data_IF_616183680755
#
_entry.id   IF_616183680755
#
_cell.length_a   1.000
_cell.length_b   1.000
_cell.length_c   1.000
_cell.angle_alpha   90.00
_cell.angle_beta   90.00
_cell.angle_gamma   90.00
#
_symmetry.space_group_name_H-M   'P 1'
#
loop_
_entity.id
_entity.type
_entity.pdbx_description
1 polymer ?
#
# COMPACT_ATOMS: atom_id res chain seq x y z
N UNK A 1 8.32 14.72 32.72
CA UNK A 1 7.46 15.46 31.28
C UNK A 1 8.60 15.31 30.59
N UNK A 2 8.67 14.39 29.65
CA UNK A 2 9.57 13.88 28.31
C UNK A 2 9.23 13.66 27.59
N UNK A 3 9.29 14.54 26.28
CA UNK A 3 9.12 14.19 25.17
C UNK A 3 9.81 13.40 24.45
N UNK A 4 9.17 12.21 24.14
CA UNK A 4 9.83 11.28 23.30
C UNK A 4 9.48 12.04 21.60
N UNK A 5 10.69 12.57 21.10
CA UNK A 5 11.10 12.82 19.90
C UNK A 5 11.50 11.46 19.21
N UNK A 6 10.93 10.72 18.55
CA UNK A 6 11.38 9.85 17.59
C UNK A 6 11.65 10.32 16.66
N UNK A 7 13.10 10.24 17.15
CA UNK A 7 14.48 10.78 15.93
C UNK A 7 15.58 9.29 15.62
N UNK A 8 14.34 9.08 14.22
CA UNK A 8 14.73 7.96 13.91
C UNK A 8 16.63 7.83 12.79
N UNK A 9 17.08 8.90 14.33
CA UNK A 9 18.39 8.57 13.24
C UNK A 9 19.22 7.19 13.58
N UNK A 10 19.33 6.49 12.68
CA UNK A 10 20.14 5.47 12.62
C UNK A 10 20.58 5.43 11.02
N UNK A 11 21.91 6.25 11.13
CA UNK A 11 23.19 6.31 9.93
C UNK A 11 23.40 4.87 10.17
N UNK A 12 22.63 3.84 9.13
CA UNK A 12 23.22 2.48 8.58
C UNK A 12 24.90 3.31 8.14
N UNK A 13 25.73 3.31 8.65
CA UNK A 13 26.92 3.37 8.66
C UNK A 13 27.69 1.75 7.75
N UNK A 14 27.33 1.55 6.66
CA UNK A 14 28.08 0.51 6.14
C UNK A 14 29.42 0.75 5.67
N UNK A 15 30.36 0.60 6.67
CA UNK A 15 31.74 0.99 6.37
C UNK A 15 32.54 1.80 4.96
N UNK A 16 32.27 3.54 5.00
CA UNK A 16 32.77 4.04 4.00
C UNK A 16 32.56 4.18 2.95
N UNK A 17 30.69 3.56 2.24
CA UNK A 17 30.14 3.84 1.13
C UNK A 17 28.95 4.65 1.04
N UNK A 18 28.66 5.35 -0.01
CA UNK A 18 27.83 5.52 0.02
C UNK A 18 26.41 5.08 0.41
N UNK A 19 25.36 5.46 0.88
CA UNK A 19 23.55 5.46 1.08
C UNK A 19 23.32 4.71 -0.17
N UNK A 20 23.68 3.09 -0.44
CA UNK A 20 23.30 2.96 -1.63
C UNK A 20 21.85 2.57 -2.20
N UNK A 21 20.86 2.97 -1.14
CA UNK A 21 19.45 2.46 -1.02
C UNK A 21 18.81 3.80 0.15
N UNK A 22 18.21 4.09 0.10
CA UNK A 22 17.28 5.09 -0.25
C UNK A 22 15.56 4.67 1.18
N UNK A 23 14.89 5.72 1.12
CA UNK A 23 13.47 4.89 1.55
C UNK A 23 12.75 4.18 0.81
N UNK A 24 11.44 3.53 1.13
CA UNK A 24 10.61 3.33 0.28
C UNK A 24 9.87 4.07 -0.67
N UNK A 25 9.72 3.82 -2.16
CA UNK A 25 9.74 4.95 -2.83
C UNK A 25 8.08 4.96 -3.02
N UNK A 26 7.40 3.75 -3.61
CA UNK A 26 6.46 2.96 -3.48
C UNK A 26 5.87 1.32 -3.50
N UNK A 27 4.75 1.28 -3.61
CA UNK A 27 4.16 -0.84 -3.27
C UNK A 27 3.73 -0.67 -4.70
N UNK A 28 4.34 -1.34 -5.44
CA UNK A 28 3.32 -1.80 -6.76
C UNK A 28 2.68 -2.69 -6.46
N UNK A 29 1.23 -2.57 -6.98
CA UNK A 29 -0.07 -3.58 -6.84
C UNK A 29 -0.60 -3.48 -8.08
N UNK A 30 -0.47 -5.07 -8.74
CA UNK A 30 -0.99 -5.36 -10.01
C UNK A 30 -2.66 -5.93 -10.12
N UNK A 31 -2.82 -4.99 -10.86
CA UNK A 31 -4.45 -4.93 -10.86
C UNK A 31 -5.09 -5.08 -11.48
N UNK A 32 -6.72 -5.71 -11.88
CA UNK A 32 -7.21 -6.54 -13.23
C UNK A 32 -7.85 -5.25 -13.78
N UNK A 33 -8.47 -4.21 -13.37
CA UNK A 33 -9.07 -2.93 -13.34
C UNK A 33 -8.78 -1.72 -12.72
N UNK A 34 -8.22 -1.22 -13.73
CA UNK A 34 -7.04 0.12 -13.21
C UNK A 34 -8.07 1.15 -12.38
N UNK A 35 -9.31 1.63 -13.29
CA UNK A 35 -10.05 2.28 -13.01
C UNK A 35 -11.30 1.76 -12.17
N UNK A 36 -11.74 0.85 -11.97
CA UNK A 36 -12.15 0.13 -10.61
C UNK A 36 -11.45 0.27 -9.09
N UNK A 37 -10.03 0.24 -9.40
CA UNK A 37 -9.18 0.35 -8.17
C UNK A 37 -8.79 1.79 -8.22
N UNK A 38 -8.69 2.59 -8.90
CA UNK A 38 -8.75 3.30 -9.18
C UNK A 38 -9.76 4.88 -8.14
N UNK A 39 -10.88 3.59 -8.26
CA UNK A 39 -12.19 4.36 -7.76
C UNK A 39 -12.32 4.18 -5.98
N UNK A 40 -11.87 2.71 -6.17
CA UNK A 40 -11.91 2.25 -4.32
C UNK A 40 -10.67 2.83 -3.81
N UNK A 41 -9.48 3.29 -4.37
CA UNK A 41 -8.37 4.01 -3.40
C UNK A 41 -8.62 5.29 -3.18
N UNK A 42 -9.27 6.19 -4.18
CA UNK A 42 -9.39 7.33 -3.99
C UNK A 42 -10.96 7.85 -3.29
N UNK A 43 -11.75 7.31 -3.54
CA UNK A 43 -13.43 7.37 -3.23
C UNK A 43 -13.81 6.63 -1.84
N UNK A 44 -13.08 5.34 -1.68
CA UNK A 44 -13.51 4.88 -0.53
C UNK A 44 -12.47 4.35 0.61
N UNK A 45 -11.06 4.96 0.75
CA UNK A 45 -10.12 4.88 1.49
C UNK A 45 -9.59 6.24 1.02
N UNK A 46 -9.96 7.47 0.15
CA UNK A 46 -10.03 8.64 0.56
C UNK A 46 -8.66 8.96 0.15
N UNK A 47 -7.44 8.30 -0.65
CA UNK A 47 -6.36 9.07 -1.14
C UNK A 47 -6.13 9.62 -2.65
N UNK A 48 -5.37 10.41 -2.57
CA UNK A 48 -5.16 11.10 -3.57
C UNK A 48 -4.79 10.71 -4.55
N UNK A 49 -5.80 11.04 -5.96
CA UNK A 49 -4.83 10.24 -7.36
C UNK A 49 -4.40 11.56 -7.68
N UNK A 50 -2.87 11.09 -7.95
CA UNK A 50 -1.84 12.08 -8.49
C UNK A 50 -1.59 11.98 -9.75
N UNK A 51 -2.16 10.98 -10.58
CA UNK A 51 -2.07 11.04 -12.08
C UNK A 51 -2.24 9.57 -12.86
N UNK A 52 -2.26 9.72 -14.39
CA UNK A 52 -1.82 8.12 -14.37
C UNK A 52 -0.46 8.09 -16.10
N UNK A 53 0.05 7.10 -16.30
CA UNK A 53 0.41 7.05 -17.41
C UNK A 53 0.70 5.51 -17.90
N UNK A 54 0.86 5.69 -19.61
CA UNK A 54 0.79 4.67 -20.38
C UNK A 54 2.15 3.87 -20.04
N UNK A 55 2.64 3.46 -19.77
CA UNK A 55 3.95 2.48 -19.70
C UNK A 55 4.39 1.70 -21.35
N UNK A 56 4.77 1.89 -22.39
CA UNK A 56 5.33 1.28 -23.61
C UNK A 56 6.60 1.51 -23.89
N UNK A 57 6.94 0.50 -25.16
CA UNK A 57 8.15 0.65 -26.07
C UNK A 57 9.34 -0.27 -24.75
N UNK A 58 10.47 -0.10 -25.70
CA UNK A 58 11.63 -0.64 -25.12
C UNK A 58 11.58 -1.08 -23.42
N UNK A 59 11.85 0.63 -23.21
CA UNK A 59 12.26 0.56 -21.53
C UNK A 59 11.29 -0.62 -20.68
N UNK A 60 10.03 -0.40 -21.05
CA UNK A 60 8.79 -0.96 -20.54
C UNK A 60 9.18 -2.66 -20.34
N UNK A 61 9.05 -3.20 -21.92
CA UNK A 61 9.34 -4.09 -22.19
C UNK A 61 10.71 -4.75 -21.18
N UNK A 62 11.74 -4.05 -21.25
CA UNK A 62 13.24 -4.40 -20.42
C UNK A 62 13.06 -5.08 -18.89
N UNK A 63 11.73 -3.73 -18.14
CA UNK A 63 11.59 -3.60 -16.77
C UNK A 63 10.52 -4.52 -16.84
N UNK A 64 9.24 -4.88 -17.00
CA UNK A 64 8.50 -6.31 -16.65
C UNK A 64 9.55 -7.75 -17.19
N UNK A 65 10.15 -7.23 -18.17
CA UNK A 65 10.66 -8.73 -19.00
C UNK A 65 10.02 -9.33 -20.00
N UNK A 66 9.06 -8.22 -20.55
CA UNK A 66 7.90 -9.04 -21.74
C UNK A 66 7.93 -8.38 -23.02
N UNK A 67 7.72 -8.83 -23.93
CA UNK A 67 8.11 -7.91 -25.53
C UNK A 67 6.74 -7.55 -25.47
N UNK A 68 6.66 -6.38 -26.19
CA UNK A 68 5.32 -6.13 -26.25
C UNK A 68 4.38 -5.27 -25.38
N UNK A 69 5.14 -5.10 -24.12
CA UNK A 69 4.63 -4.99 -22.90
C UNK A 69 4.01 -3.29 -22.90
N UNK A 70 2.37 -3.61 -22.52
CA UNK A 70 1.93 -2.40 -22.32
C UNK A 70 1.37 -2.19 -20.95
N UNK A 71 1.30 -1.60 -20.35
CA UNK A 71 0.91 -0.82 -18.75
C UNK A 71 0.40 0.78 -18.41
N UNK A 72 -1.27 0.47 -18.23
CA UNK A 72 -1.42 1.75 -17.35
C UNK A 72 -1.16 2.10 -16.07
N UNK A 73 -0.67 2.98 -15.68
CA UNK A 73 0.13 3.08 -14.44
C UNK A 73 -0.76 4.09 -13.50
N UNK A 74 -1.19 3.95 -12.38
CA UNK A 74 -1.87 5.22 -11.55
C UNK A 74 -0.90 5.55 -10.38
N UNK A 75 -0.99 6.20 -9.38
CA UNK A 75 -0.30 6.62 -8.30
C UNK A 75 -1.55 7.55 -7.18
N UNK A 76 -1.68 6.79 -6.02
CA UNK A 76 -2.62 7.42 -5.35
C UNK A 76 -1.75 7.13 -3.55
N UNK A 77 -1.65 8.38 -2.98
CA UNK A 77 -1.40 8.61 -1.78
C UNK A 77 -2.10 9.74 -0.64
N UNK A 78 -1.61 9.26 0.55
CA UNK A 78 -2.45 10.23 2.01
C UNK A 78 -2.17 11.68 1.48
N UNK A 79 -1.57 11.83 0.33
CA UNK A 79 -0.80 13.66 0.38
C UNK A 79 -1.02 14.04 -0.97
N UNK A 80 -1.00 15.44 -0.94
CA UNK A 80 -1.07 16.19 -2.43
C UNK A 80 0.54 15.83 -2.77
N UNK A 81 1.86 15.58 -1.66
CA UNK A 81 3.03 15.65 -2.05
C UNK A 81 3.38 14.04 -2.65
N UNK A 82 3.67 14.60 -4.27
CA UNK A 82 3.84 12.94 -4.78
C UNK A 82 5.06 12.24 -4.10
N UNK A 83 5.73 13.11 -3.49
CA UNK A 83 6.95 12.53 -2.76
C UNK A 83 6.75 11.29 -1.58
N UNK A 84 5.78 11.30 -1.24
CA UNK A 84 5.21 10.45 -0.01
C UNK A 84 5.13 9.13 -0.76
N UNK A 85 5.27 8.18 -0.28
CA UNK A 85 5.24 6.49 -0.68
C UNK A 85 4.12 6.55 -1.21
N UNK A 86 3.54 6.37 -2.76
CA UNK A 86 2.27 6.16 -3.44
C UNK A 86 1.93 4.40 -2.94
N UNK A 87 0.98 4.22 -2.97
CA UNK A 87 0.16 2.92 -3.81
C UNK A 87 0.06 2.81 -5.22
N UNK A 88 1.19 2.18 -5.98
CA UNK A 88 0.93 2.30 -7.33
C UNK A 88 0.40 1.20 -7.98
N UNK A 89 -0.65 1.57 -8.77
CA UNK A 89 -1.50 0.22 -9.35
C UNK A 89 -0.89 0.18 -10.62
N UNK A 90 -1.02 -0.76 -10.95
CA UNK A 90 -0.40 -1.71 -12.42
C UNK A 90 -1.21 -2.11 -13.13
N UNK A 91 -1.73 -1.52 -14.27
CA UNK A 91 -2.52 -2.66 -15.39
C UNK A 91 -2.24 -3.44 -16.57
N UNK A 92 -1.91 -4.11 -16.84
CA UNK A 92 -1.00 -4.51 -17.99
C UNK A 92 -2.31 -4.97 -18.79
N UNK A 93 -2.34 -4.31 -20.27
CA UNK A 93 -2.97 -4.41 -21.43
C UNK A 93 -2.39 -5.06 -22.21
N UNK A 94 -3.08 -6.26 -22.96
CA UNK A 94 -2.78 -7.16 -23.92
C UNK A 94 -2.07 -8.24 -23.40
N UNK A 95 -2.04 -8.85 -22.00
CA UNK A 95 -0.87 -9.40 -21.69
C UNK A 95 -2.44 -10.30 -20.40
N UNK A 96 -2.20 -11.51 -20.24
CA UNK A 96 -3.13 -12.32 -19.44
C UNK A 96 -2.42 -11.69 -18.14
N UNK A 97 -3.12 -11.65 -17.13
CA UNK A 97 -3.07 -10.99 -15.45
C UNK A 97 -3.41 -12.98 -14.89
N UNK A 98 -2.78 -13.28 -14.20
CA UNK A 98 -3.05 -14.89 -13.57
C UNK A 98 -3.92 -13.68 -12.27
N UNK A 99 -4.77 -14.47 -11.92
CA UNK A 99 -5.06 -13.94 -10.23
C UNK A 99 -4.76 -15.10 -9.65
N UNK A 100 -4.09 -14.97 -8.13
CA UNK A 100 -3.92 -15.29 -7.48
C UNK A 100 -4.38 -15.00 -6.40
N UNK A 101 -5.20 -16.00 -5.46
CA UNK A 101 -5.69 -15.57 -4.19
C UNK A 101 -4.96 -15.39 -2.81
N UNK A 102 -5.26 -14.47 -2.26
CA UNK A 102 -4.11 -13.42 -1.48
C UNK A 102 -4.02 -15.02 -0.12
N UNK A 103 -2.82 -15.10 0.62
CA UNK A 103 -2.71 -15.90 1.70
C UNK A 103 -1.42 -15.34 2.33
N UNK A 104 -1.99 -14.90 3.66
CA UNK A 104 -1.72 -14.00 4.68
C UNK A 104 -0.22 -15.20 5.00
N UNK A 105 -0.57 -16.63 4.53
CA UNK A 105 0.16 -17.40 5.69
C UNK A 105 1.68 -18.35 4.19
N UNK A 106 1.41 -17.58 3.14
CA UNK A 106 2.19 -17.20 1.92
C UNK A 106 3.50 -16.88 2.12
N UNK A 107 4.53 -17.11 1.57
CA UNK A 107 6.06 -16.08 1.75
C UNK A 107 5.73 -15.55 0.36
N UNK A 108 5.13 -13.96 0.69
CA UNK A 108 4.74 -13.02 -0.08
C UNK A 108 4.67 -11.59 0.45
N UNK A 109 4.52 -10.10 -0.07
CA UNK A 109 4.22 -9.58 0.61
C UNK A 109 2.62 -9.52 1.30
N UNK A 110 2.43 -9.66 2.68
CA UNK A 110 0.95 -9.87 3.14
C UNK A 110 -0.01 -8.91 2.84
N UNK A 111 0.53 -7.92 2.97
CA UNK A 111 -0.69 -6.66 3.46
C UNK A 111 -0.15 -5.19 2.88
N UNK A 112 -0.60 -3.99 2.27
CA UNK A 112 -0.17 -2.97 2.40
C UNK A 112 -1.08 -2.15 3.96
N UNK A 113 -0.05 -1.61 5.23
CA UNK A 113 -0.73 -0.92 5.64
C UNK A 113 -1.02 0.36 5.59
N UNK A 114 -1.83 1.00 5.83
CA UNK A 114 -2.80 2.73 5.86
C UNK A 114 -2.53 2.83 7.61
N UNK A 115 -2.43 3.84 7.98
CA UNK A 115 -2.93 4.81 9.16
C UNK A 115 -3.98 5.50 9.21
N UNK A 116 -4.80 5.47 10.34
CA UNK A 116 -5.63 6.33 10.61
C UNK A 116 -5.85 6.77 11.94
N UNK A 117 -6.33 7.78 12.24
CA UNK A 117 -6.75 8.66 13.62
C UNK A 117 -8.00 8.16 14.30
N UNK A 118 -8.84 7.55 13.38
CA UNK A 118 -10.33 7.21 13.65
C UNK A 118 -10.44 5.75 12.88
N UNK A 119 -10.39 4.66 13.90
CA UNK A 119 -10.14 3.19 13.00
C UNK A 119 -12.12 2.42 12.66
N UNK A 120 -12.60 3.07 14.15
CA UNK A 120 -13.95 2.71 14.01
C UNK A 120 -14.89 3.22 13.06
N UNK A 121 -14.20 4.43 12.18
CA UNK A 121 -15.21 5.42 11.24
C UNK A 121 -14.92 4.27 10.42
N UNK A 122 -12.98 3.86 9.81
CA UNK A 122 -13.25 3.89 8.88
C UNK A 122 -13.87 2.19 8.21
N UNK A 123 -13.79 1.28 9.54
CA UNK A 123 -14.15 0.25 10.11
C UNK A 123 -15.56 0.28 9.03
N UNK A 124 -16.77 1.17 9.78
CA UNK A 124 -18.19 1.42 9.42
C UNK A 124 -18.38 2.01 8.24
N UNK A 125 -17.30 2.64 7.74
CA UNK A 125 -17.61 2.94 6.17
C UNK A 125 -17.21 2.27 5.19
N UNK A 126 -15.91 1.38 5.32
CA UNK A 126 -16.26 0.20 4.66
C UNK A 126 -17.08 -0.94 4.63
N UNK A 127 -17.41 -1.36 5.28
CA UNK A 127 -18.55 -1.97 5.82
C UNK A 127 -19.98 -1.52 5.07
N UNK A 128 -20.33 0.03 5.45
CA UNK A 128 -21.26 0.35 4.50
C UNK A 128 -21.19 0.13 2.96
N UNK A 129 -19.89 -0.05 2.33
CA UNK A 129 -19.63 0.06 0.91
C UNK A 129 -19.30 -1.08 0.51
N UNK A 130 -19.54 -2.15 1.03
CA UNK A 130 -19.69 -3.50 0.87
C UNK A 130 -18.39 -4.26 0.44
N UNK A 131 -16.94 -3.97 1.60
CA UNK A 131 -15.67 -3.93 1.35
C UNK A 131 -15.82 -5.41 2.22
N UNK A 132 -14.89 -6.27 2.08
CA UNK A 132 -15.01 -7.51 2.44
C UNK A 132 -13.59 -7.28 3.72
N UNK A 133 -14.35 -6.65 5.00
CA UNK A 133 -12.78 -7.13 6.10
C UNK A 133 -12.80 -8.44 6.65
N UNK A 134 -11.84 -8.89 6.88
CA UNK A 134 -11.66 -10.30 7.68
C UNK A 134 -11.47 -10.08 9.28
N UNK A 135 -11.95 -8.81 9.75
CA UNK A 135 -12.25 -8.74 11.14
C UNK A 135 -12.73 -7.39 11.17
N UNK A 136 -13.31 -7.54 12.63
CA UNK A 136 -13.47 -5.94 12.90
C UNK A 136 -12.33 -5.19 13.41
N UNK A 137 -11.92 -4.43 14.27
CA UNK A 137 -10.54 -3.72 14.67
C UNK A 137 -10.12 -4.44 15.88
N UNK A 138 -8.95 -4.94 15.91
CA UNK A 138 -8.45 -5.94 17.30
C UNK A 138 -7.57 -5.01 17.81
N UNK A 139 -7.66 -4.81 19.19
CA UNK A 139 -6.47 -4.03 20.10
C UNK A 139 -4.94 -4.89 20.70
N UNK A 140 -4.13 -4.75 20.23
CA UNK A 140 -3.16 -4.81 20.57
C UNK A 140 -2.16 -4.39 21.60
N UNK A 141 -1.35 -4.77 22.41
CA UNK A 141 -0.75 -4.12 23.22
C UNK A 141 0.63 -4.59 23.25
N UNK A 142 1.53 -4.09 22.49
CA UNK A 142 2.94 -4.33 22.50
C UNK A 142 4.01 -3.34 23.29
N UNK A 143 3.89 -2.76 24.70
CA UNK A 143 4.08 -1.45 25.01
C UNK A 143 5.24 -2.06 25.92
N UNK A 144 5.43 -3.87 26.38
CA UNK A 144 6.46 -4.43 26.92
C UNK A 144 7.49 -4.65 25.78
N UNK A 145 7.27 -4.76 24.78
CA UNK A 145 8.88 -4.88 23.36
C UNK A 145 9.12 -3.13 23.07
N UNK A 146 8.53 -2.01 23.35
CA UNK A 146 8.44 -0.73 23.06
C UNK A 146 7.46 -0.44 21.68
N UNK A 147 6.94 -1.41 21.18
CA UNK A 147 5.61 -0.77 20.09
C UNK A 147 4.78 -0.21 20.17
N UNK A 148 4.12 0.31 21.48
CA UNK A 148 3.11 0.71 22.03
C UNK A 148 1.94 -0.29 21.91
N UNK A 149 0.75 0.88 21.71
CA UNK A 149 -0.33 -0.07 21.47
C UNK A 149 -1.03 0.43 20.38
N UNK A 150 -1.90 -0.85 20.25
CA UNK A 150 -2.98 -0.30 18.45
C UNK A 150 -3.83 -0.82 18.40
N UNK A 151 -5.05 -0.48 17.14
CA UNK A 151 -5.93 -1.06 16.96
C UNK A 151 -5.12 -1.39 15.12
N UNK A 152 -5.98 -2.54 14.79
CA UNK A 152 -5.50 -3.14 13.52
C UNK A 152 -7.04 -3.76 13.22
N UNK A 153 -6.97 -3.86 11.36
CA UNK A 153 -7.50 -5.09 11.10
C UNK A 153 -7.37 -5.13 9.58
N UNK A 154 -7.67 -6.15 8.51
CA UNK A 154 -7.06 -6.87 7.81
C UNK A 154 -8.64 -6.13 6.84
N UNK A 155 -8.59 -6.12 5.31
CA UNK A 155 -9.83 -5.72 4.79
C UNK A 155 -9.24 -6.25 2.79
N UNK A 156 -9.95 -6.10 1.78
CA UNK A 156 -9.57 -6.39 0.61
C UNK A 156 -9.80 -5.59 -0.05
N UNK A 157 -8.86 -4.99 -0.93
CA UNK A 157 -9.06 -4.29 -2.47
C UNK A 157 -10.12 -5.08 -3.39
N UNK A 158 -10.60 -4.63 -4.55
CA UNK A 158 -11.59 -5.04 -5.11
C UNK A 158 -11.00 -6.44 -5.99
N UNK A 159 -9.49 -6.39 -6.17
CA UNK A 159 -8.98 -7.69 -6.83
C UNK A 159 -8.86 -8.52 -5.97
N UNK A 160 -8.92 -8.57 -4.51
CA UNK A 160 -8.49 -9.32 -2.84
C UNK A 160 -7.35 -8.77 -2.77
N UNK A 161 -6.58 -7.76 -2.90
CA UNK A 161 -5.77 -7.74 -2.22
C UNK A 161 -5.53 -7.62 -0.67
N UNK A 162 -4.81 -8.05 0.57
CA UNK A 162 -4.87 -7.70 1.56
C UNK A 162 -4.33 -6.01 1.96
N UNK A 163 -4.70 -5.77 2.41
CA UNK A 163 -4.70 -4.18 3.14
C UNK A 163 -5.29 -4.85 4.59
N UNK A 164 -4.36 -3.56 5.58
CA UNK A 164 -4.54 -3.00 6.56
C UNK A 164 -4.66 -1.87 6.78
N UNK A 165 -5.59 -1.57 7.66
CA UNK A 165 -6.04 -0.11 8.15
C UNK A 165 -5.38 -0.50 10.07
N UNK A 166 -4.71 0.69 10.41
CA UNK A 166 -4.02 0.86 11.92
C UNK A 166 -4.02 2.30 12.39
N UNK A 167 -4.44 2.07 13.60
CA UNK A 167 -4.46 3.08 14.87
C UNK A 167 -3.39 2.79 15.72
N UNK A 168 -2.65 4.02 16.01
CA UNK A 168 -1.83 3.64 16.78
C UNK A 168 -2.80 4.20 17.93
N UNK A 169 -2.49 4.14 19.39
CA UNK A 169 -3.06 4.49 20.64
C UNK A 169 -2.11 5.28 21.53
#
# INVERSE_FOLDING_TARGET
MLKHEYVVKQKITLGGGLDMVGRIYHVGLTVSDLDKSIAFYRDILGLKFQGEILMVGEATDKIFCKENCKARVAYLNASENIQAPPAELIQFIDNEIRKIEPDLFATSISELCFYTNDIDLVYEDLIKNNVECLSEPQYFDFSSDGFGKSRAFYFKDPDGIVLEMMQPL
#
